data_IF_794431281815
#
_entry.id   IF_794431281815
#
_cell.length_a   1.000
_cell.length_b   1.000
_cell.length_c   1.000
_cell.angle_alpha   90.00
_cell.angle_beta   90.00
_cell.angle_gamma   90.00
#
_symmetry.space_group_name_H-M   'P 1'
#
loop_
_entity.id
_entity.type
_entity.pdbx_description
1 polymer ?
#
# COMPACT_ATOMS: atom_id res chain seq x y z
N UNK A 1 -14.57 -4.46 -14.10
CA UNK A 1 -15.52 -3.27 -14.21
C UNK A 1 -14.25 -2.55 -14.65
N UNK A 2 -13.03 -3.18 -15.42
CA UNK A 2 -12.33 -2.33 -16.41
C UNK A 2 -12.03 -2.75 -17.97
N UNK A 3 -13.52 -3.34 -18.30
CA UNK A 3 -13.08 -3.33 -19.58
C UNK A 3 -13.95 -2.74 -20.76
N UNK A 4 -14.87 -1.56 -20.28
CA UNK A 4 -15.60 -0.39 -20.80
C UNK A 4 -15.09 0.73 -21.90
N UNK A 5 -13.46 0.77 -21.03
CA UNK A 5 -12.53 2.23 -21.18
C UNK A 5 -12.12 1.98 -22.70
N UNK A 6 -11.95 0.45 -22.92
CA UNK A 6 -11.09 0.11 -24.69
C UNK A 6 -11.87 0.47 -25.68
N UNK A 7 -13.47 0.48 -25.66
CA UNK A 7 -14.47 0.40 -26.66
C UNK A 7 -15.11 1.72 -26.77
N UNK A 8 -14.74 2.87 -25.58
CA UNK A 8 -14.99 4.65 -26.20
C UNK A 8 -14.23 4.73 -26.85
N UNK A 9 -12.81 4.19 -27.05
CA UNK A 9 -11.76 5.13 -27.78
C UNK A 9 -11.99 4.45 -29.23
N UNK A 10 -12.66 3.52 -29.82
CA UNK A 10 -12.50 3.17 -30.97
C UNK A 10 -13.54 3.87 -31.83
N UNK A 11 -14.57 4.36 -31.02
CA UNK A 11 -15.88 4.75 -31.09
C UNK A 11 -16.10 6.33 -32.10
N UNK A 12 -15.07 7.07 -31.05
CA UNK A 12 -15.27 8.45 -31.86
C UNK A 12 -13.61 9.14 -32.12
N UNK A 13 -13.61 8.98 -33.32
CA UNK A 13 -12.08 9.49 -34.18
C UNK A 13 -12.00 10.73 -32.96
N UNK A 14 -10.53 10.56 -33.65
CA UNK A 14 -9.58 11.24 -32.31
C UNK A 14 -9.43 12.88 -32.21
N UNK A 15 -9.73 13.05 -33.80
CA UNK A 15 -10.26 14.58 -34.11
C UNK A 15 -11.18 15.53 -33.08
N UNK A 16 -12.59 14.67 -32.59
CA UNK A 16 -13.44 15.89 -32.71
C UNK A 16 -13.28 15.53 -30.52
N UNK A 17 -12.25 14.53 -30.23
CA UNK A 17 -12.27 14.99 -28.56
C UNK A 17 -11.38 16.44 -28.42
N UNK A 18 -10.41 17.08 -29.06
CA UNK A 18 -9.64 17.81 -28.78
C UNK A 18 -9.93 19.46 -28.87
N UNK A 19 -10.81 19.46 -29.11
CA UNK A 19 -11.53 20.88 -29.46
C UNK A 19 -12.43 21.36 -28.42
N UNK A 20 -13.43 20.99 -27.45
CA UNK A 20 -14.14 21.51 -26.52
C UNK A 20 -13.96 21.03 -25.08
N UNK A 21 -13.39 19.79 -24.89
CA UNK A 21 -13.56 19.59 -23.48
C UNK A 21 -12.28 19.35 -23.06
N UNK A 22 -11.20 19.51 -23.66
CA UNK A 22 -9.85 18.77 -22.48
C UNK A 22 -9.85 20.53 -21.23
N UNK A 23 -10.05 20.04 -20.37
CA UNK A 23 -9.65 20.73 -18.98
C UNK A 23 -8.09 21.05 -18.83
N UNK A 24 -7.54 21.73 -18.83
CA UNK A 24 -5.66 21.66 -19.23
C UNK A 24 -5.47 20.15 -18.35
N UNK A 25 -5.02 19.40 -18.83
CA UNK A 25 -4.16 18.06 -18.23
C UNK A 25 -2.81 18.42 -17.93
N UNK A 26 -2.74 19.37 -17.12
CA UNK A 26 -1.31 19.42 -17.15
C UNK A 26 -0.96 19.33 -15.33
N UNK A 27 -1.69 17.87 -15.05
CA UNK A 27 -1.18 17.57 -13.99
C UNK A 27 0.10 17.00 -14.28
N UNK A 28 1.17 18.29 -13.47
CA UNK A 28 1.98 18.04 -12.62
C UNK A 28 1.87 17.67 -11.66
N UNK A 29 2.27 15.85 -11.49
CA UNK A 29 1.50 14.99 -10.18
C UNK A 29 1.64 16.10 -9.10
N UNK A 30 0.74 16.35 -8.49
CA UNK A 30 0.48 17.41 -7.26
C UNK A 30 1.22 16.69 -6.08
N UNK A 31 2.49 16.70 -5.90
CA UNK A 31 3.54 15.59 -4.88
C UNK A 31 2.66 16.15 -3.47
N UNK A 32 2.32 15.43 -2.25
CA UNK A 32 1.80 15.22 -1.16
C UNK A 32 2.72 16.41 -0.44
N UNK A 33 2.13 16.91 0.49
CA UNK A 33 2.98 17.69 1.17
C UNK A 33 3.26 16.60 2.60
N UNK A 34 4.66 17.40 2.72
CA UNK A 34 5.33 16.37 3.72
C UNK A 34 4.48 16.62 5.10
N UNK A 35 4.62 15.42 4.98
CA UNK A 35 4.29 15.09 7.17
C UNK A 35 5.45 14.75 7.85
N UNK A 36 5.18 15.04 9.22
CA UNK A 36 6.33 13.83 9.76
C UNK A 36 5.60 12.77 9.55
N UNK A 37 6.40 11.86 9.53
CA UNK A 37 6.06 10.25 9.20
C UNK A 37 5.38 9.86 10.66
N UNK A 38 5.01 8.10 10.93
CA UNK A 38 5.02 7.97 11.90
C UNK A 38 5.81 7.73 12.74
N UNK A 39 5.47 7.73 14.22
CA UNK A 39 6.56 7.85 15.06
C UNK A 39 7.68 6.97 15.27
N UNK A 40 8.68 6.97 14.75
CA UNK A 40 10.22 5.27 14.74
C UNK A 40 9.99 4.86 13.79
N UNK A 41 8.98 5.14 12.60
CA UNK A 41 8.43 3.99 11.35
C UNK A 41 10.02 3.71 10.32
N UNK A 42 10.78 4.20 10.52
CA UNK A 42 12.05 3.33 10.07
C UNK A 42 12.61 2.70 11.05
N UNK A 43 12.86 2.58 12.09
CA UNK A 43 12.99 1.25 13.04
C UNK A 43 12.42 0.50 12.85
N UNK A 44 10.80 0.53 12.64
CA UNK A 44 10.15 -0.45 12.79
C UNK A 44 9.64 -0.99 11.22
N UNK A 45 9.94 -0.47 10.21
CA UNK A 45 10.69 -0.75 8.71
C UNK A 45 12.03 -1.81 8.94
N UNK A 46 12.72 -1.32 9.49
CA UNK A 46 13.97 -2.18 9.89
C UNK A 46 13.89 -3.43 10.55
N UNK A 47 13.55 -3.60 11.61
CA UNK A 47 13.08 -4.51 12.98
C UNK A 47 12.14 -5.60 11.57
N UNK A 48 10.88 -5.11 10.92
CA UNK A 48 10.41 -5.93 10.32
C UNK A 48 11.23 -6.89 9.32
N UNK A 49 11.98 -5.82 8.56
CA UNK A 49 12.86 -6.75 7.71
C UNK A 49 13.53 -7.82 8.00
N UNK A 50 14.42 -7.30 9.40
CA UNK A 50 15.32 -8.62 10.26
C UNK A 50 14.09 -9.59 10.71
N UNK A 51 13.30 -9.50 11.09
CA UNK A 51 12.22 -10.49 11.45
C UNK A 51 11.85 -11.69 9.87
N UNK A 52 11.30 -11.11 9.00
CA UNK A 52 11.07 -11.21 7.93
C UNK A 52 12.51 -12.10 7.31
N UNK A 53 13.77 -11.91 7.37
CA UNK A 53 14.81 -12.27 6.58
C UNK A 53 14.89 -13.69 7.55
N UNK A 54 14.72 -13.59 9.05
CA UNK A 54 14.83 -14.70 9.98
C UNK A 54 14.29 -16.09 9.93
N UNK A 55 12.88 -15.13 10.11
CA UNK A 55 11.76 -16.41 9.89
C UNK A 55 11.25 -16.84 8.36
N UNK A 56 11.50 -16.46 7.26
CA UNK A 56 11.19 -16.72 6.03
C UNK A 56 11.56 -18.13 5.96
N UNK A 57 11.27 -19.04 5.35
CA UNK A 57 11.67 -19.85 4.33
C UNK A 57 12.79 -19.76 3.49
N UNK A 58 13.57 -20.76 2.99
CA UNK A 58 14.57 -19.84 1.98
C UNK A 58 13.28 -20.21 0.66
N UNK A 59 12.66 -20.93 0.28
CA UNK A 59 12.12 -20.90 -1.27
C UNK A 59 11.15 -19.02 -1.19
N UNK A 60 10.72 -19.11 0.01
CA UNK A 60 10.06 -17.21 0.29
C UNK A 60 10.84 -16.29 0.47
N UNK A 61 11.35 -16.27 0.88
CA UNK A 61 13.04 -15.03 1.55
C UNK A 61 12.93 -14.53 0.86
N UNK A 62 13.35 -14.19 -0.48
CA UNK A 62 13.98 -13.73 -1.68
C UNK A 62 12.34 -12.78 -1.94
N UNK A 63 11.08 -13.31 -2.25
CA UNK A 63 9.82 -12.41 -2.59
C UNK A 63 9.48 -11.70 -1.29
N UNK A 64 9.82 -12.60 0.28
CA UNK A 64 9.16 -11.60 1.29
C UNK A 64 10.01 -10.60 1.83
N UNK A 65 11.20 -10.35 1.50
CA UNK A 65 12.71 -9.51 1.57
C UNK A 65 12.06 -8.24 0.61
N UNK A 66 11.82 -8.46 -0.82
CA UNK A 66 11.52 -7.80 -1.56
C UNK A 66 10.41 -6.78 -1.17
N UNK A 67 9.16 -7.79 -0.84
CA UNK A 67 7.75 -6.65 -0.43
C UNK A 67 8.37 -5.60 0.87
N UNK A 68 9.40 -5.99 1.72
CA UNK A 68 9.38 -5.26 2.83
C UNK A 68 10.70 -4.07 2.12
N UNK A 69 10.95 -4.36 1.25
CA UNK A 69 12.44 -3.53 0.48
C UNK A 69 11.38 -2.14 -0.60
N UNK A 70 10.20 -2.62 -1.07
CA UNK A 70 9.20 -2.14 -1.79
C UNK A 70 9.16 -1.29 -1.04
N UNK A 71 8.12 -1.29 0.25
CA UNK A 71 7.50 -1.04 1.86
C UNK A 71 8.50 0.35 1.99
N UNK A 72 9.79 -0.22 2.42
CA UNK A 72 10.80 0.67 2.85
C UNK A 72 10.97 1.91 2.01
N UNK A 73 11.13 2.03 0.45
CA UNK A 73 11.44 2.51 -0.69
C UNK A 73 9.85 3.82 -0.23
N UNK A 74 8.64 3.22 -0.44
CA UNK A 74 7.42 3.68 -0.22
C UNK A 74 7.32 4.82 1.07
N UNK A 75 7.53 4.14 1.79
CA UNK A 75 7.76 4.75 2.99
C UNK A 75 8.74 6.49 3.05
N UNK A 76 9.94 6.36 2.47
CA UNK A 76 11.04 7.11 2.28
C UNK A 76 10.37 7.94 1.35
N UNK A 77 10.01 8.00 -0.12
CA UNK A 77 9.28 8.54 -1.09
C UNK A 77 8.23 9.40 -0.29
N UNK A 78 7.02 9.23 0.26
CA UNK A 78 5.96 9.46 1.28
C UNK A 78 6.34 10.56 2.22
N UNK A 79 7.06 10.22 3.07
CA UNK A 79 7.61 11.11 3.74
C UNK A 79 9.12 12.58 3.47
N UNK A 80 9.88 11.73 2.20
CA UNK A 80 10.88 12.16 1.37
C UNK A 80 10.33 13.63 0.78
N UNK A 81 8.58 13.17 0.94
CA UNK A 81 7.87 14.61 -0.03
C UNK A 81 8.74 14.25 -1.74
N UNK A 82 8.35 13.11 -2.05
CA UNK A 82 8.91 12.56 -3.59
C UNK A 82 7.84 12.13 -4.09
N UNK A 83 6.55 11.74 -3.13
CA UNK A 83 5.16 11.20 -3.82
C UNK A 83 4.17 11.94 -3.94
N UNK A 84 3.10 11.03 -4.91
CA UNK A 84 2.26 12.18 -5.26
C UNK A 84 0.80 11.20 -5.02
N UNK A 85 -0.33 11.87 -5.07
CA UNK A 85 -1.25 11.07 -4.12
C UNK A 85 -1.81 10.15 -4.82
N UNK A 86 -1.21 9.44 -6.12
CA UNK A 86 -2.07 8.04 -6.85
C UNK A 86 -0.40 7.19 -6.57
N UNK A 87 0.23 7.50 -6.35
CA UNK A 87 1.75 6.64 -6.24
C UNK A 87 1.93 5.53 -5.28
N UNK A 88 1.28 5.89 -3.96
CA UNK A 88 1.27 5.21 -2.66
C UNK A 88 0.60 3.83 -2.83
N UNK A 89 -0.48 4.63 -2.54
CA UNK A 89 -1.51 2.95 -2.45
C UNK A 89 -1.66 2.24 -3.62
N UNK A 90 -1.44 2.84 -4.54
CA UNK A 90 -1.57 1.82 -5.85
C UNK A 90 -0.16 0.81 -6.64
N UNK A 91 0.52 1.97 -5.92
CA UNK A 91 1.67 1.69 -6.36
C UNK A 91 2.09 0.33 -5.90
N UNK A 92 1.94 -0.17 -4.41
CA UNK A 92 2.63 -1.46 -3.92
C UNK A 92 1.69 -1.61 -4.13
N UNK A 93 0.57 -2.67 -4.48
CA UNK A 93 -0.04 -3.57 -4.88
C UNK A 93 0.34 -3.91 -6.44
N UNK A 94 0.29 -3.23 -7.10
CA UNK A 94 1.13 -2.95 -9.20
C UNK A 94 2.75 -3.81 -8.88
N UNK A 95 3.44 -3.75 -7.80
CA UNK A 95 4.68 -4.23 -7.31
C UNK A 95 4.43 -4.99 -6.71
N UNK A 96 4.15 -5.31 -6.10
CA UNK A 96 4.26 -7.15 -5.46
C UNK A 96 4.06 -8.05 -6.48
N UNK A 97 4.60 -9.29 -6.43
CA UNK A 97 4.58 -10.58 -7.21
C UNK A 97 2.93 -11.19 -7.58
N UNK A 98 2.43 -11.50 -8.06
CA UNK A 98 1.61 -12.44 -8.47
C UNK A 98 1.66 -13.65 -7.09
N UNK A 99 2.80 -14.15 -6.81
CA UNK A 99 3.32 -15.27 -5.85
C UNK A 99 2.89 -14.87 -4.20
N UNK A 100 3.22 -13.43 -4.08
CA UNK A 100 3.41 -13.09 -2.78
C UNK A 100 1.54 -12.32 -2.88
N UNK A 101 0.90 -11.85 -3.83
CA UNK A 101 -0.33 -11.66 -3.94
C UNK A 101 -1.14 -12.91 -3.38
N UNK A 102 -0.86 -13.94 -4.14
CA UNK A 102 -1.71 -15.54 -4.07
C UNK A 102 -1.38 -15.89 -2.68
N UNK A 103 -0.41 -15.16 -1.81
CA UNK A 103 0.14 -16.04 -0.25
C UNK A 103 -0.72 -15.35 0.56
N UNK A 104 -0.51 -14.19 0.28
CA UNK A 104 -1.87 -12.78 1.01
C UNK A 104 -3.18 -13.07 0.92
N UNK A 105 -3.71 -13.73 0.16
CA UNK A 105 -4.80 -14.25 -0.27
C UNK A 105 -5.14 -15.50 0.32
N UNK A 106 -4.45 -16.41 0.57
CA UNK A 106 -4.03 -17.46 1.41
C UNK A 106 -4.39 -17.28 2.67
N UNK A 107 -4.01 -16.04 3.63
CA UNK A 107 -3.65 -15.54 4.45
C UNK A 107 -2.16 -15.98 5.58
N UNK A 108 -1.57 -16.36 4.32
CA UNK A 108 0.59 -16.48 5.21
C UNK A 108 0.37 -15.70 6.13
N UNK A 109 1.16 -15.37 6.76
CA UNK A 109 1.69 -15.28 8.35
C UNK A 109 2.49 -13.53 7.94
N UNK A 110 3.21 -14.40 7.20
CA UNK A 110 4.11 -13.28 7.01
C UNK A 110 3.64 -11.54 5.83
N UNK A 111 3.43 -12.26 4.43
CA UNK A 111 2.65 -11.56 3.53
C UNK A 111 1.99 -10.54 4.75
N UNK A 112 0.74 -10.66 5.59
CA UNK A 112 -0.37 -10.51 6.34
C UNK A 112 0.47 -9.23 7.45
N UNK A 113 1.84 -9.53 7.41
CA UNK A 113 2.45 -8.67 8.55
C UNK A 113 2.45 -7.56 7.91
N UNK A 114 3.66 -7.96 6.40
CA UNK A 114 4.03 -6.46 5.48
C UNK A 114 2.96 -6.00 5.16
N UNK A 115 1.66 -6.54 4.89
CA UNK A 115 0.33 -5.86 4.28
C UNK A 115 -0.16 -5.06 5.52
N UNK A 116 -0.28 -5.09 6.34
CA UNK A 116 -0.46 -4.24 8.08
C UNK A 116 0.39 -3.47 8.07
N UNK A 117 1.91 -3.54 8.02
CA UNK A 117 2.87 -2.22 7.52
C UNK A 117 2.64 -1.50 6.06
N UNK A 118 1.97 -1.63 5.44
CA UNK A 118 1.56 -1.09 4.47
C UNK A 118 0.10 -0.26 4.44
N UNK A 119 -0.23 -0.41 5.38
CA UNK A 119 -1.71 -0.18 5.83
C UNK A 119 -1.90 1.43 6.43
N UNK A 120 -0.30 1.37 7.16
CA UNK A 120 0.27 2.74 7.96
C UNK A 120 0.52 3.58 6.71
N UNK A 121 0.71 3.40 5.75
CA UNK A 121 1.06 4.36 4.74
C UNK A 121 -0.60 4.55 3.89
N UNK A 122 -1.61 3.79 4.03
CA UNK A 122 -2.92 3.91 3.29
C UNK A 122 -3.66 4.75 4.19
N UNK A 123 -3.40 4.80 5.71
CA UNK A 123 -3.88 5.78 6.75
C UNK A 123 -3.69 6.95 6.20
N UNK A 124 -2.25 7.41 5.87
CA UNK A 124 -2.25 8.90 5.31
C UNK A 124 -2.89 8.92 4.35
N UNK A 125 -3.92 8.14 3.53
CA UNK A 125 -4.48 8.95 2.11
C UNK A 125 -5.88 9.04 2.50
N UNK A 126 -6.00 8.80 3.60
CA UNK A 126 -7.77 8.58 4.26
C UNK A 126 -8.33 10.27 4.11
N UNK A 127 -7.42 11.10 4.46
CA UNK A 127 -7.72 12.43 3.98
C UNK A 127 -8.54 12.27 2.87
N UNK A 128 -7.96 11.26 1.66
CA UNK A 128 -9.17 11.45 0.31
C UNK A 128 -10.05 10.64 0.60
N UNK A 129 -11.33 11.28 -0.35
CA UNK A 129 -12.74 10.35 0.35
C UNK A 129 -13.33 9.11 -0.25
N UNK A 130 -12.23 9.04 -1.11
CA UNK A 130 -12.14 7.04 -0.91
C UNK A 130 -11.72 6.68 -0.81
N UNK A 131 -10.74 6.83 0.17
CA UNK A 131 -9.79 6.40 0.53
C UNK A 131 -10.35 5.97 2.31
N UNK A 132 -11.04 6.77 2.89
CA UNK A 132 -11.67 6.77 4.30
C UNK A 132 -12.19 5.47 4.63
N UNK A 133 -12.41 4.68 5.41
CA UNK A 133 -12.57 3.66 6.03
C UNK A 133 -12.09 2.28 5.48
N UNK A 134 -11.15 2.46 4.79
CA UNK A 134 -10.15 1.41 4.18
C UNK A 134 -9.06 0.96 5.70
N UNK A 135 -8.36 1.75 6.17
CA UNK A 135 -7.96 1.78 7.06
C UNK A 135 -8.29 0.71 7.92
N UNK A 136 -10.02 0.78 8.65
CA UNK A 136 -10.36 -0.46 9.68
C UNK A 136 -10.70 -1.55 9.05
N UNK A 137 -11.48 -1.29 7.34
CA UNK A 137 -11.78 -2.60 7.43
C UNK A 137 -10.30 -3.95 6.59
N UNK A 138 -9.43 -3.01 6.68
CA UNK A 138 -8.18 -3.62 6.11
C UNK A 138 -7.57 -4.47 7.25
N UNK A 139 -7.58 -3.40 8.68
CA UNK A 139 -6.79 -3.83 9.99
C UNK A 139 -8.30 -5.06 10.53
N UNK A 140 -8.96 -4.71 10.47
CA UNK A 140 -9.70 -5.74 10.88
C UNK A 140 -9.65 -7.34 10.27
N UNK A 141 -9.85 -7.13 8.82
CA UNK A 141 -9.24 -8.62 8.06
C UNK A 141 -8.16 -8.68 8.00
N UNK A 142 -7.31 -8.31 8.61
CA UNK A 142 -5.85 -8.74 8.62
C UNK A 142 -5.40 -9.35 10.19
N UNK A 143 -6.03 -8.69 11.12
CA UNK A 143 -6.16 -8.93 12.42
C UNK A 143 -7.02 -10.32 12.80
N UNK A 144 -8.22 -10.91 11.52
CA UNK A 144 -9.07 -11.79 11.84
C UNK A 144 -8.33 -13.03 11.59
N UNK A 145 -7.18 -12.71 10.59
CA UNK A 145 -6.53 -13.57 9.37
C UNK A 145 -5.34 -14.01 10.05
N UNK A 146 -4.71 -13.26 11.29
CA UNK A 146 -3.61 -13.46 11.25
C UNK A 146 -3.48 -14.39 12.77
N UNK A 147 -2.83 -15.34 13.08
CA UNK A 147 -2.94 -16.34 14.09
C UNK A 147 -2.09 -15.69 15.08
N UNK A 148 -2.19 -16.17 16.79
CA UNK A 148 -2.17 -15.22 17.82
C UNK A 148 -0.80 -14.91 18.04
N UNK A 149 -0.13 -15.92 17.83
CA UNK A 149 1.62 -15.64 17.74
C UNK A 149 2.13 -14.82 16.88
N UNK A 150 1.41 -14.70 15.52
CA UNK A 150 1.75 -13.15 14.53
C UNK A 150 1.18 -11.99 15.00
N UNK A 151 0.46 -11.91 15.90
CA UNK A 151 -0.27 -10.35 16.27
C UNK A 151 0.62 -9.81 17.13
N UNK A 152 1.54 -10.08 17.62
CA UNK A 152 2.67 -9.12 18.01
C UNK A 152 3.38 -8.30 17.27
N UNK A 153 3.34 -8.40 16.04
CA UNK A 153 4.30 -7.71 14.81
C UNK A 153 3.70 -6.98 14.12
N UNK A 154 1.77 -7.24 14.13
CA UNK A 154 1.15 -5.87 13.64
C UNK A 154 0.77 -4.61 14.68
N UNK A 155 1.56 -5.07 15.96
CA UNK A 155 1.18 -3.78 17.16
C UNK A 155 1.41 -2.49 17.21
N UNK A 156 2.24 -2.49 16.32
CA UNK A 156 3.17 -0.92 16.02
C UNK A 156 1.89 -0.01 14.74
N UNK A 157 1.69 -0.92 13.71
CA UNK A 157 0.73 -0.53 12.68
C UNK A 157 -0.26 0.05 13.34
N UNK A 158 -1.19 -1.41 14.35
CA UNK A 158 -2.61 -0.97 14.90
C UNK A 158 -2.28 0.42 15.57
N UNK A 159 -1.17 0.56 16.23
CA UNK A 159 -1.40 2.08 16.96
C UNK A 159 -0.93 2.96 16.36
N UNK A 160 -0.25 3.04 15.16
CA UNK A 160 0.07 4.32 14.50
C UNK A 160 -1.00 4.78 13.27
N UNK A 161 -2.04 3.67 13.67
CA UNK A 161 -3.28 4.35 12.86
C UNK A 161 -4.92 4.08 13.79
N UNK A 162 -4.04 4.80 15.32
CA UNK A 162 -5.02 4.56 16.45
C UNK A 162 -6.49 3.43 15.78
N UNK A 163 -5.86 2.11 15.42
CA UNK A 163 -7.03 1.06 15.47
C UNK A 163 -6.81 0.22 16.49
N UNK A 164 -7.95 0.25 17.17
CA UNK A 164 -8.27 -0.54 18.72
C UNK A 164 -8.84 -2.46 18.12
N UNK A 165 -8.11 -3.16 18.71
CA UNK A 165 -9.12 -4.16 18.21
C UNK A 165 -10.33 -5.27 18.70
N UNK A 166 -11.41 -4.98 18.57
CA UNK A 166 -12.30 -5.91 18.83
C UNK A 166 -12.02 -6.56 19.93
#
# INVERSE_FOLDING_TARGET
MFRGIRTTLNTLGRDNFTKTHAPAVRSKGRLLPPTDGPFEHEKQIKELKEHIEFVSEAADREENVHSVEILQEMYSNRYGGKDGEYHVVFGWLYRMSEDFLDRLQRRDPLPLIIYAHFVVLMHDLERFWYMKGWTHHVMSGIYEALPTEHKPYIRWPMASVGWISP
#
